data_IF_872261892128
#
_entry.id   IF_872261892128
#
_cell.length_a   1.000
_cell.length_b   1.000
_cell.length_c   1.000
_cell.angle_alpha   90.00
_cell.angle_beta   90.00
_cell.angle_gamma   90.00
#
_symmetry.space_group_name_H-M   'P 1'
#
loop_
_entity.id
_entity.type
_entity.pdbx_description
1 polymer ?
#
# COMPACT_ATOMS: atom_id res chain seq x y z
N UNK A 1 13.76 11.00 -1.35
CA UNK A 1 14.14 9.45 -0.83
C UNK A 1 12.48 9.16 0.50
N UNK A 2 12.44 7.70 0.41
CA UNK A 2 11.63 8.08 1.48
C UNK A 2 12.38 8.09 2.77
N UNK A 3 11.04 8.44 3.76
CA UNK A 3 11.81 9.17 5.01
C UNK A 3 13.00 7.79 5.83
N UNK A 4 13.81 8.40 6.82
CA UNK A 4 14.71 7.41 7.15
C UNK A 4 14.05 6.93 8.11
N UNK A 5 13.58 6.97 8.78
CA UNK A 5 12.73 5.74 9.75
C UNK A 5 12.19 4.96 9.70
N UNK A 6 11.13 4.64 8.40
CA UNK A 6 10.57 3.98 7.98
C UNK A 6 12.05 2.83 7.04
N UNK A 7 13.06 3.55 6.53
CA UNK A 7 14.20 2.85 5.65
C UNK A 7 15.03 2.21 7.14
N UNK A 8 14.99 2.75 8.17
CA UNK A 8 15.49 1.97 9.44
C UNK A 8 15.02 0.92 9.68
N UNK A 9 13.66 1.18 9.74
CA UNK A 9 12.70 -0.46 10.53
C UNK A 9 12.52 -1.32 9.03
N UNK A 10 12.30 -0.92 8.02
CA UNK A 10 12.28 -2.13 7.39
C UNK A 10 13.68 -2.34 7.03
N UNK A 11 15.11 -1.93 6.93
CA UNK A 11 16.28 -2.56 6.63
C UNK A 11 16.67 -3.41 7.83
N UNK A 12 16.15 -2.76 9.18
CA UNK A 12 16.14 -4.12 9.99
C UNK A 12 15.58 -5.32 10.24
N UNK A 13 14.66 -5.36 9.09
CA UNK A 13 13.82 -6.79 8.47
C UNK A 13 14.20 -7.21 7.01
N UNK A 14 15.67 -6.90 7.01
CA UNK A 14 16.67 -7.44 5.80
C UNK A 14 15.60 -6.95 4.13
N UNK A 15 14.62 -5.96 4.39
CA UNK A 15 13.54 -5.62 3.02
C UNK A 15 14.39 -4.00 3.30
N UNK A 16 15.05 -4.35 1.17
CA UNK A 16 15.87 -2.59 0.85
C UNK A 16 14.51 -1.71 0.31
N UNK A 17 15.07 -0.50 0.66
CA UNK A 17 14.38 0.37 0.87
C UNK A 17 14.32 1.36 -0.41
N UNK A 18 13.80 1.64 -1.28
CA UNK A 18 14.50 2.47 -2.68
C UNK A 18 13.00 3.39 -3.18
N UNK A 19 13.40 4.11 -4.42
CA UNK A 19 12.24 4.82 -5.16
C UNK A 19 12.13 6.29 -4.42
N UNK A 20 11.46 6.90 -5.45
CA UNK A 20 10.88 8.52 -4.97
C UNK A 20 9.67 8.51 -4.78
N UNK A 21 8.84 9.32 -4.28
CA UNK A 21 7.65 10.13 -4.23
C UNK A 21 7.54 10.50 -5.63
N UNK A 22 6.46 10.09 -5.94
CA UNK A 22 5.47 10.70 -7.38
C UNK A 22 4.40 10.96 -7.20
N UNK A 23 3.94 11.54 -7.91
CA UNK A 23 2.07 11.74 -8.04
C UNK A 23 1.52 10.59 -9.08
N UNK A 24 0.50 9.99 -8.37
CA UNK A 24 -0.33 9.08 -9.30
C UNK A 24 -0.66 10.24 -10.43
N UNK A 25 -0.78 9.24 -12.10
CA UNK A 25 -1.04 9.96 -13.37
C UNK A 25 -2.35 9.19 -13.73
N UNK A 26 -3.23 10.10 -14.71
CA UNK A 26 -4.06 9.10 -15.67
C UNK A 26 -3.62 8.07 -16.12
N UNK A 27 -1.74 7.96 -16.34
CA UNK A 27 -1.09 6.73 -17.19
C UNK A 27 -1.48 5.39 -16.05
N UNK A 28 -1.20 6.01 -15.29
CA UNK A 28 -1.20 4.57 -14.02
C UNK A 28 -2.33 3.75 -13.90
N UNK A 29 -3.72 4.16 -14.35
CA UNK A 29 -4.69 3.34 -14.13
C UNK A 29 -4.82 2.64 -15.88
N UNK A 30 -3.87 2.66 -16.55
CA UNK A 30 -3.93 2.23 -17.74
C UNK A 30 -2.69 1.42 -17.78
N UNK A 31 -1.77 1.70 -17.14
CA UNK A 31 -0.63 1.00 -16.85
C UNK A 31 -0.66 -0.41 -15.61
N UNK A 32 -1.16 -0.34 -14.96
CA UNK A 32 -1.63 -0.92 -13.56
C UNK A 32 -2.94 -1.60 -13.89
N UNK A 33 -2.55 -3.09 -13.15
CA UNK A 33 -3.64 -3.99 -12.92
C UNK A 33 -4.73 -3.65 -11.67
N UNK A 34 -3.66 -3.13 -10.55
CA UNK A 34 -3.64 -3.01 -9.26
C UNK A 34 -2.81 -1.81 -8.94
N UNK A 35 -3.88 -0.83 -8.27
CA UNK A 35 -3.63 0.28 -8.06
C UNK A 35 -4.30 0.41 -6.29
N UNK A 36 -3.07 -0.09 -5.11
CA UNK A 36 -3.45 -0.69 -4.01
C UNK A 36 -3.29 0.71 -2.68
N UNK A 37 -4.03 1.80 -2.16
CA UNK A 37 -4.64 2.67 -1.00
C UNK A 37 -4.09 2.02 0.08
N UNK A 38 -3.56 3.54 0.40
CA UNK A 38 -2.89 3.14 2.42
C UNK A 38 -3.83 3.15 3.08
N UNK A 39 -4.63 4.24 2.98
CA UNK A 39 -5.59 4.51 3.77
C UNK A 39 -7.09 5.54 2.56
N UNK A 40 -8.28 5.40 3.75
CA UNK A 40 -9.44 5.86 2.96
C UNK A 40 -9.50 6.96 2.11
N UNK A 41 -8.37 7.99 2.98
CA UNK A 41 -8.14 9.67 2.34
C UNK A 41 -7.37 9.64 0.97
N UNK A 42 -6.30 8.73 0.69
CA UNK A 42 -5.50 8.34 -0.81
C UNK A 42 -6.43 7.10 -1.41
N UNK A 43 -7.51 6.52 -0.89
CA UNK A 43 -8.61 5.99 -1.40
C UNK A 43 -9.67 7.11 -2.17
N UNK A 44 -9.86 8.01 -1.51
CA UNK A 44 -10.74 9.14 -2.26
C UNK A 44 -10.09 9.71 -3.47
N UNK A 45 -9.10 10.14 -3.07
CA UNK A 45 -8.38 11.09 -3.94
C UNK A 45 -8.04 10.02 -5.20
N UNK A 46 -7.79 8.65 -4.77
CA UNK A 46 -7.56 8.22 -6.37
C UNK A 46 -8.36 7.81 -7.31
N UNK A 47 -9.64 7.69 -6.70
CA UNK A 47 -10.62 7.09 -7.12
C UNK A 47 -11.94 8.41 -7.90
N UNK A 48 -11.14 9.93 -7.89
CA UNK A 48 -11.58 10.74 -7.87
C UNK A 48 -10.56 10.77 -9.12
N UNK A 49 -9.39 10.88 -8.88
CA UNK A 49 -8.73 10.70 -10.08
C UNK A 49 -8.87 10.43 -11.24
N UNK A 50 -9.44 8.90 -10.90
CA UNK A 50 -9.65 7.65 -11.75
C UNK A 50 -10.35 7.93 -13.01
N UNK A 51 -10.11 7.98 -14.54
CA UNK A 51 -10.82 8.73 -15.67
C UNK A 51 -12.40 7.75 -16.15
N UNK A 52 -12.35 6.78 -15.68
CA UNK A 52 -13.60 6.11 -16.06
C UNK A 52 -13.74 5.31 -14.69
N UNK A 53 -15.21 4.34 -14.93
CA UNK A 53 -15.73 3.34 -14.14
C UNK A 53 -14.73 2.12 -14.09
N UNK A 54 -14.64 1.50 -15.16
CA UNK A 54 -13.46 0.55 -15.32
C UNK A 54 -11.73 0.69 -14.18
N UNK A 55 -11.37 2.56 -14.73
CA UNK A 55 -10.24 2.74 -13.96
C UNK A 55 -10.55 2.00 -12.64
N UNK A 56 -11.38 3.28 -11.72
CA UNK A 56 -12.28 2.42 -10.77
C UNK A 56 -12.05 1.14 -9.96
N UNK A 57 -12.65 0.29 -10.83
CA UNK A 57 -12.29 -1.37 -10.11
C UNK A 57 -11.07 -1.63 -10.28
N UNK A 58 -9.95 -1.02 -10.61
CA UNK A 58 -8.50 -1.70 -9.88
C UNK A 58 -8.14 -0.86 -8.45
N UNK A 59 -8.68 -0.45 -8.16
CA UNK A 59 -8.62 0.56 -6.39
C UNK A 59 -8.99 -0.36 -5.63
N UNK A 60 -7.76 -0.77 -4.76
CA UNK A 60 -8.27 -1.47 -3.78
C UNK A 60 -7.47 -1.04 -2.14
N UNK A 61 -8.31 -0.93 -1.28
CA UNK A 61 -7.85 -0.57 0.22
C UNK A 61 -6.64 -1.62 0.15
N UNK A 62 -5.22 -1.34 0.79
CA UNK A 62 -4.24 -2.45 0.91
C UNK A 62 -4.26 -3.23 2.19
N UNK A 63 -5.49 -3.07 3.04
CA UNK A 63 -5.62 -3.83 4.23
C UNK A 63 -6.70 -4.70 3.59
N UNK A 64 -7.59 -4.85 2.40
CA UNK A 64 -7.78 -5.91 1.88
C UNK A 64 -7.36 -7.39 1.77
N UNK A 65 -6.17 -7.08 1.51
CA UNK A 65 -5.37 -8.41 1.87
C UNK A 65 -4.38 -8.42 2.86
N UNK A 66 -4.38 -8.12 4.04
CA UNK A 66 -4.23 -8.58 5.27
C UNK A 66 -4.71 -9.89 6.03
N UNK A 67 -3.94 -10.86 6.34
CA UNK A 67 -4.65 -12.21 6.68
C UNK A 67 -4.74 -12.29 8.35
N UNK A 68 -3.63 -11.53 8.90
CA UNK A 68 -3.01 -11.83 10.53
C UNK A 68 -3.44 -10.71 11.22
N UNK A 69 -3.90 -9.22 10.63
CA UNK A 69 -3.95 -8.35 11.37
C UNK A 69 -5.68 -7.24 10.81
N UNK A 70 -6.43 -7.60 11.48
CA UNK A 70 -7.54 -6.37 11.51
C UNK A 70 -7.21 -5.25 11.62
N UNK A 71 -7.30 -4.73 10.48
CA UNK A 71 -6.49 -2.98 10.00
C UNK A 71 -8.30 -2.47 9.18
N UNK A 72 -8.82 -1.47 9.37
CA UNK A 72 -9.05 -0.84 7.91
C UNK A 72 -8.03 0.31 7.25
N UNK A 73 -6.91 0.78 7.51
CA UNK A 73 -6.39 1.22 7.03
C UNK A 73 -4.77 0.84 7.51
N UNK A 74 -4.04 1.53 7.00
CA UNK A 74 -2.45 1.58 7.53
C UNK A 74 -2.12 2.77 7.48
N UNK A 75 -2.25 2.72 8.86
CA UNK A 75 -2.04 4.63 9.68
C UNK A 75 -1.09 5.09 9.25
N UNK A 76 -1.10 6.44 9.42
CA UNK A 76 0.43 7.16 8.98
C UNK A 76 0.88 6.83 10.39
N UNK A 77 2.47 6.78 10.04
CA UNK A 77 3.48 6.68 10.88
C UNK A 77 3.97 7.38 12.15
N UNK A 78 3.76 9.17 11.17
CA UNK A 78 4.00 10.28 12.09
C UNK A 78 3.60 10.16 13.19
N UNK A 79 2.23 9.95 13.46
CA UNK A 79 1.51 10.36 14.67
C UNK A 79 1.66 9.26 16.10
N UNK A 80 2.46 7.83 15.88
CA UNK A 80 3.01 6.93 16.60
C UNK A 80 3.99 7.18 17.16
N UNK A 81 5.21 8.18 17.21
CA UNK A 81 6.58 7.74 17.63
C UNK A 81 7.23 6.15 16.57
N UNK A 82 8.17 5.92 17.34
CA UNK A 82 9.20 4.63 16.76
C UNK A 82 8.18 3.51 16.47
N UNK A 83 7.36 3.37 17.54
CA UNK A 83 6.37 2.05 17.44
C UNK A 83 5.21 2.21 16.16
N UNK A 84 4.72 3.37 15.62
CA UNK A 84 4.08 3.25 14.38
C UNK A 84 4.77 3.27 13.41
N UNK A 85 5.60 3.01 13.01
CA UNK A 85 7.22 2.69 12.01
C UNK A 85 6.97 1.57 12.09
N UNK A 86 6.99 0.37 12.97
CA UNK A 86 6.84 -1.06 13.45
C UNK A 86 5.30 -1.56 13.23
N UNK A 87 4.48 -1.17 13.37
CA UNK A 87 3.45 -1.33 12.99
C UNK A 87 2.61 -1.21 11.81
N UNK A 88 3.36 0.01 11.14
CA UNK A 88 3.24 -0.54 9.39
C UNK A 88 4.16 -1.36 8.65
N UNK A 89 4.95 -1.73 9.47
CA UNK A 89 6.11 -2.46 8.56
C UNK A 89 5.17 -3.90 8.45
N UNK A 90 4.50 -4.21 10.09
CA UNK A 90 3.86 -5.69 10.00
C UNK A 90 2.64 -5.88 9.22
N UNK A 91 1.95 -4.53 9.19
CA UNK A 91 0.35 -4.93 8.13
C UNK A 91 1.30 -4.95 6.59
N UNK A 92 2.16 -3.84 6.41
CA UNK A 92 2.71 -4.35 4.77
C UNK A 92 3.44 -5.50 4.79
N UNK A 93 4.39 -6.38 6.00
CA UNK A 93 4.33 -7.78 5.59
C UNK A 93 3.54 -8.65 5.51
N UNK A 94 2.16 -8.43 6.18
CA UNK A 94 1.20 -9.06 5.96
C UNK A 94 0.17 -8.99 5.11
N UNK A 95 0.01 -7.64 4.71
CA UNK A 95 -0.55 -7.36 3.03
C UNK A 95 -0.10 -7.55 1.71
N UNK A 96 1.39 -8.14 2.18
CA UNK A 96 2.17 -8.41 1.24
C UNK A 96 2.08 -9.67 0.36
N UNK A 97 1.66 -10.54 1.57
CA UNK A 97 1.72 -11.84 1.54
C UNK A 97 0.47 -12.30 1.30
N UNK A 98 -0.55 -11.71 1.98
CA UNK A 98 -2.13 -11.82 1.21
C UNK A 98 -2.28 -11.41 -0.21
N UNK A 99 -1.40 -10.88 -0.95
CA UNK A 99 -2.05 -9.58 -1.83
C UNK A 99 -0.63 -10.94 -2.65
N UNK A 100 0.07 -11.73 -2.46
CA UNK A 100 0.62 -12.82 -2.94
C UNK A 100 -0.05 -14.08 -3.78
N UNK A 101 -0.45 -14.37 -2.32
CA UNK A 101 -1.49 -15.87 -2.33
C UNK A 101 -2.75 -15.14 -3.41
N UNK A 102 -3.52 -13.65 -2.77
CA UNK A 102 -4.22 -13.57 -4.32
C UNK A 102 -3.91 -13.67 -5.68
N UNK A 103 -2.55 -12.92 -6.21
CA UNK A 103 -2.24 -13.06 -7.37
C UNK A 103 -1.80 -14.49 -7.73
N UNK A 104 -1.47 -15.17 -7.19
CA UNK A 104 -0.97 -16.25 -7.33
C UNK A 104 -2.71 -17.39 -7.67
N UNK A 105 -3.83 -17.03 -7.22
CA UNK A 105 -5.00 -17.80 -7.43
C UNK A 105 -5.42 -16.99 -8.81
N UNK A 106 -5.33 -16.12 -8.78
CA UNK A 106 -6.12 -15.63 -10.29
C UNK A 106 -5.67 -15.70 -11.55
N UNK A 107 -3.80 -16.41 -11.28
CA UNK A 107 -3.38 -16.71 -12.43
C UNK A 107 -3.19 -18.07 -12.45
N UNK A 108 -3.73 -19.19 -11.50
CA UNK A 108 -3.89 -20.20 -11.55
C UNK A 108 -4.68 -20.83 -12.96
#
# INVERSE_FOLDING_TARGET
SPDSRMRDTLERRGIPVGGAARKISPGDFRDFDLILTMDDFNRQEVLAAAPDAEARTKVYPFTDFCENHEAEEVPDPYYGGPSGFELVADLIEDGCQGLLAHIEKELA
#
